data_IF_796471159792
#
_entry.id   IF_796471159792
#
_cell.length_a   1.000
_cell.length_b   1.000
_cell.length_c   1.000
_cell.angle_alpha   90.00
_cell.angle_beta   90.00
_cell.angle_gamma   90.00
#
_symmetry.space_group_name_H-M   'P 1'
#
loop_
_entity.id
_entity.type
_entity.pdbx_description
1 polymer ?
#
# COMPACT_ATOMS: atom_id res chain seq x y z
N UNK A 1 -3.15 1.71 14.96
CA UNK A 1 -3.63 2.80 13.93
C UNK A 1 -3.11 3.19 13.02
N UNK A 2 -2.78 2.55 11.84
CA UNK A 2 -2.05 2.90 10.78
C UNK A 2 -2.58 3.76 9.84
N UNK A 3 -1.62 4.79 10.30
CA UNK A 3 -2.09 6.13 8.83
C UNK A 3 -1.47 6.09 7.64
N UNK A 4 -3.20 6.45 7.21
CA UNK A 4 -2.95 6.52 5.37
C UNK A 4 -1.76 7.46 4.54
N UNK A 5 -1.13 6.75 3.93
CA UNK A 5 -0.17 7.31 2.85
C UNK A 5 -0.85 8.23 2.68
N UNK A 6 -1.39 9.55 2.98
CA UNK A 6 -2.33 10.60 2.33
C UNK A 6 -1.78 11.73 2.48
N UNK A 7 -1.13 12.11 1.64
CA UNK A 7 -0.43 13.87 0.91
C UNK A 7 0.30 14.61 1.82
N UNK A 8 1.29 14.67 1.17
CA UNK A 8 2.30 15.86 0.72
C UNK A 8 1.21 17.01 0.08
N UNK A 9 0.43 17.29 0.71
CA UNK A 9 -0.16 18.61 0.29
C UNK A 9 -1.67 18.78 0.91
N UNK A 10 -1.21 20.05 1.66
CA UNK A 10 -1.84 20.78 3.17
C UNK A 10 -3.63 20.60 3.12
N UNK A 11 -3.69 20.33 4.87
CA UNK A 11 -5.63 20.97 5.27
C UNK A 11 -6.33 19.99 4.53
N UNK A 12 -6.84 18.98 5.07
CA UNK A 12 -7.98 18.38 5.39
C UNK A 12 -7.94 17.20 6.66
N UNK A 13 -8.34 17.62 7.48
CA UNK A 13 -8.32 16.50 8.67
C UNK A 13 -10.04 15.47 8.17
N UNK A 14 -9.78 14.78 7.35
CA UNK A 14 -10.92 13.73 6.62
C UNK A 14 -11.12 12.75 8.16
N UNK A 15 -11.99 12.82 8.78
CA UNK A 15 -12.49 12.12 9.76
C UNK A 15 -13.05 10.78 9.72
N UNK A 16 -13.65 11.00 8.40
CA UNK A 16 -14.33 9.51 7.89
C UNK A 16 -13.30 8.82 6.62
N UNK A 17 -11.87 8.50 6.85
CA UNK A 17 -11.13 7.60 5.73
C UNK A 17 -10.96 6.18 6.70
N UNK A 18 -12.22 5.25 6.28
CA UNK A 18 -11.92 3.78 7.06
C UNK A 18 -10.63 3.26 6.89
N UNK A 19 -9.65 2.73 8.03
CA UNK A 19 -8.37 2.56 7.97
C UNK A 19 -8.48 1.79 6.79
N UNK A 20 -6.96 1.07 6.30
CA UNK A 20 -6.86 -0.35 6.10
C UNK A 20 -6.82 -0.93 6.79
N UNK A 21 -7.94 -1.77 7.21
CA UNK A 21 -6.46 -3.60 8.38
C UNK A 21 -5.48 -4.30 7.25
N UNK A 22 -4.54 -4.08 8.24
CA UNK A 22 -3.34 -5.30 7.64
C UNK A 22 -3.33 -6.51 8.80
N UNK A 23 -3.58 -7.68 7.89
CA UNK A 23 -3.18 -8.79 8.87
C UNK A 23 -1.65 -9.22 8.26
N UNK A 24 -1.28 -10.43 9.08
CA UNK A 24 0.16 -10.86 8.77
C UNK A 24 -0.28 -11.37 7.38
N UNK A 25 0.80 -11.26 6.55
CA UNK A 25 0.58 -11.76 5.05
C UNK A 25 1.32 -13.19 5.98
N UNK A 26 0.83 -14.39 4.58
CA UNK A 26 1.47 -15.72 4.38
C UNK A 26 2.98 -15.64 4.43
N UNK A 27 3.33 -16.75 4.93
CA UNK A 27 5.13 -16.62 5.16
C UNK A 27 5.74 -16.60 4.05
N UNK A 28 4.98 -17.34 2.19
CA UNK A 28 6.10 -16.88 1.21
C UNK A 28 6.14 -15.48 1.09
N UNK A 29 5.11 -14.65 1.58
CA UNK A 29 5.25 -13.08 0.96
C UNK A 29 5.66 -12.36 2.59
N UNK A 30 6.52 -12.96 3.68
CA UNK A 30 7.22 -12.44 4.48
C UNK A 30 7.60 -11.14 4.40
N UNK A 31 8.60 -11.50 3.16
CA UNK A 31 9.20 -10.50 3.00
C UNK A 31 8.93 -8.86 2.34
N UNK A 32 7.77 -9.67 2.39
CA UNK A 32 6.83 -7.75 1.84
C UNK A 32 5.65 -7.48 2.95
N UNK A 33 5.76 -7.85 4.58
CA UNK A 33 4.78 -7.84 5.39
C UNK A 33 4.99 -7.14 6.39
N UNK A 34 3.94 -5.79 6.02
CA UNK A 34 4.02 -4.38 6.80
C UNK A 34 3.69 -4.65 8.12
N UNK A 35 3.26 -5.71 8.83
CA UNK A 35 2.67 -5.70 9.69
C UNK A 35 3.88 -6.26 10.66
N UNK A 36 5.08 -7.51 9.83
CA UNK A 36 6.13 -7.57 10.40
C UNK A 36 7.14 -6.62 10.53
N UNK A 37 7.45 -6.26 9.26
CA UNK A 37 8.19 -5.35 9.34
C UNK A 37 8.17 -3.94 10.61
N UNK A 38 6.94 -3.69 10.55
CA UNK A 38 6.16 -2.45 11.37
C UNK A 38 6.46 -2.77 12.65
N UNK A 39 6.49 -4.02 13.33
CA UNK A 39 6.50 -4.82 14.47
C UNK A 39 8.13 -4.83 14.44
N UNK A 40 8.96 -5.31 14.31
CA UNK A 40 10.35 -5.21 14.06
C UNK A 40 10.73 -4.01 14.53
N UNK A 41 10.31 -3.06 13.78
CA UNK A 41 10.73 -1.52 13.69
C UNK A 41 10.80 -1.51 15.12
N UNK A 42 9.35 -1.04 16.08
CA UNK A 42 9.00 -0.96 17.09
C UNK A 42 9.91 -1.65 18.06
N UNK A 43 10.36 -2.61 18.03
CA UNK A 43 10.92 -3.34 18.72
C UNK A 43 12.32 -3.13 18.76
N UNK A 44 13.07 -2.60 17.54
CA UNK A 44 14.28 -2.15 17.09
C UNK A 44 14.37 -0.46 18.25
N UNK A 45 13.86 -0.44 17.90
CA UNK A 45 13.05 1.65 17.97
C UNK A 45 12.38 2.02 19.29
N UNK A 46 11.84 0.82 20.07
CA UNK A 46 11.30 0.58 21.20
C UNK A 46 10.28 2.36 21.61
N UNK A 47 9.88 2.68 20.29
CA UNK A 47 8.94 4.00 20.54
C UNK A 47 7.61 3.58 21.21
N UNK A 48 7.45 4.36 21.88
CA UNK A 48 6.02 4.23 22.53
C UNK A 48 5.07 5.49 22.62
N UNK A 49 5.56 6.36 22.22
CA UNK A 49 4.64 7.33 21.79
C UNK A 49 5.27 8.67 20.86
N UNK A 50 4.44 9.88 20.33
CA UNK A 50 5.10 10.51 19.45
C UNK A 50 4.99 9.83 17.74
N UNK A 51 6.07 10.29 17.13
CA UNK A 51 5.59 10.23 15.63
C UNK A 51 6.87 8.53 15.25
N UNK A 52 5.61 8.03 14.87
CA UNK A 52 6.52 6.41 14.29
C UNK A 52 7.59 6.74 13.48
N UNK A 53 7.79 7.45 12.53
CA UNK A 53 8.82 7.54 11.66
C UNK A 53 9.53 8.78 12.21
N UNK A 54 10.86 8.39 12.56
CA UNK A 54 11.41 9.28 12.79
C UNK A 54 12.83 9.66 12.74
N UNK A 55 13.44 10.98 12.62
CA UNK A 55 15.27 11.13 11.93
C UNK A 55 15.71 10.22 12.74
N UNK A 56 16.83 9.71 12.06
CA UNK A 56 17.90 8.78 12.37
C UNK A 56 19.06 9.91 11.91
N UNK A 57 19.59 9.53 13.33
CA UNK A 57 21.06 10.37 13.11
C UNK A 57 22.24 9.42 13.09
N UNK A 58 23.23 10.31 12.89
CA UNK A 58 24.69 9.84 13.32
C UNK A 58 24.73 8.74 14.52
N UNK A 59 24.87 8.04 13.99
CA UNK A 59 25.48 6.59 15.31
C UNK A 59 24.35 5.91 15.68
N UNK A 60 23.08 5.76 14.40
CA UNK A 60 21.84 4.95 15.01
C UNK A 60 20.92 5.39 15.19
N UNK A 61 21.24 6.82 16.08
CA UNK A 61 20.33 7.35 17.27
C UNK A 61 19.13 7.95 16.62
N UNK A 62 17.98 7.70 17.28
CA UNK A 62 16.26 8.36 16.95
C UNK A 62 16.45 9.55 17.19
N UNK A 63 15.45 10.73 16.81
CA UNK A 63 15.20 11.78 17.05
C UNK A 63 14.09 11.86 17.47
N UNK A 64 13.53 12.34 17.96
CA UNK A 64 11.30 12.78 18.51
C UNK A 64 10.90 13.56 17.08
N UNK A 65 12.12 13.94 16.61
CA UNK A 65 11.24 14.73 15.11
C UNK A 65 11.24 13.67 13.99
N UNK A 66 9.87 14.45 13.32
CA UNK A 66 9.50 13.15 12.22
C UNK A 66 10.64 13.55 11.24
N UNK A 67 10.92 12.37 10.51
CA UNK A 67 11.76 11.68 8.98
C UNK A 67 10.94 13.24 8.25
N UNK A 68 11.91 13.66 7.17
CA UNK A 68 11.09 14.79 6.05
C UNK A 68 11.39 13.78 4.63
N UNK A 69 10.50 14.04 4.22
CA UNK A 69 10.41 13.48 2.69
C UNK A 69 11.99 13.36 1.86
N UNK A 70 12.29 14.67 1.86
CA UNK A 70 13.41 14.26 1.35
C UNK A 70 14.98 13.36 1.87
N UNK A 71 14.87 13.40 3.79
CA UNK A 71 15.55 12.31 4.23
C UNK A 71 14.78 11.21 3.71
N UNK A 72 13.95 10.80 3.66
CA UNK A 72 13.44 9.40 3.26
C UNK A 72 13.95 9.16 1.61
N UNK A 73 13.68 10.04 1.18
CA UNK A 73 13.87 9.49 -0.64
C UNK A 73 15.73 9.40 -0.64
N UNK A 74 16.47 10.25 0.23
CA UNK A 74 18.03 9.75 0.40
C UNK A 74 18.02 8.99 0.49
N UNK A 75 17.20 7.84 1.98
CA UNK A 75 17.53 6.58 2.17
C UNK A 75 17.27 5.84 1.90
N UNK A 76 16.11 5.73 0.89
CA UNK A 76 15.33 5.06 -0.06
C UNK A 76 16.71 4.85 -1.50
N UNK A 77 17.46 6.34 -2.21
CA UNK A 77 18.10 5.98 -3.03
C UNK A 77 19.58 5.32 -2.88
N UNK A 78 19.85 5.42 -1.41
CA UNK A 78 20.84 4.86 -0.58
C UNK A 78 20.71 3.26 -0.83
N UNK A 79 19.13 2.64 -0.18
CA UNK A 79 18.94 1.15 -0.50
C UNK A 79 19.02 0.64 -1.49
N UNK A 80 18.46 1.41 -2.85
CA UNK A 80 18.55 0.67 -3.92
C UNK A 80 20.06 0.66 -4.86
N UNK A 81 20.93 1.61 -4.47
CA UNK A 81 22.04 1.41 -4.63
C UNK A 81 22.80 0.63 -4.24
N UNK A 82 22.63 0.34 -2.85
CA UNK A 82 23.04 -1.16 -2.07
C UNK A 82 22.88 -2.28 -2.63
N UNK A 83 21.50 -2.46 -3.33
CA UNK A 83 21.14 -3.36 -4.14
C UNK A 83 21.14 -3.47 -5.38
N UNK A 84 22.06 -2.57 -6.14
CA UNK A 84 22.47 -2.42 -7.46
C UNK A 84 21.70 -2.13 -8.52
N UNK A 85 20.31 -0.89 -7.96
CA UNK A 85 19.69 -0.30 -9.02
C UNK A 85 19.78 0.72 -8.91
N UNK A 86 19.36 1.70 -10.44
CA UNK A 86 19.74 2.97 -10.76
C UNK A 86 18.56 3.49 -9.79
N UNK A 87 18.68 4.40 -9.28
CA UNK A 87 17.67 5.49 -8.76
C UNK A 87 17.40 6.38 -9.43
N UNK A 88 17.68 6.94 -10.00
CA UNK A 88 17.46 8.01 -11.26
C UNK A 88 15.88 7.60 -11.42
N UNK A 89 15.15 6.76 -12.12
CA UNK A 89 14.11 6.76 -12.27
C UNK A 89 12.99 6.29 -11.58
N UNK A 90 13.51 6.63 -9.71
CA UNK A 90 12.88 6.35 -8.61
C UNK A 90 12.19 7.72 -8.11
N UNK A 91 11.35 7.79 -7.81
CA UNK A 91 10.62 9.31 -6.40
C UNK A 91 9.84 9.20 -5.61
N UNK A 92 9.90 9.64 -5.04
CA UNK A 92 8.36 9.96 -3.94
C UNK A 92 7.30 9.12 -4.24
N UNK A 93 6.72 9.20 -5.63
CA UNK A 93 5.24 8.61 -5.56
C UNK A 93 5.82 6.68 -6.53
N UNK A 94 7.23 6.42 -6.63
CA UNK A 94 7.77 5.36 -7.17
C UNK A 94 6.44 3.92 -6.04
N UNK A 95 6.60 4.02 -5.01
CA UNK A 95 6.11 3.18 -4.06
C UNK A 95 4.35 2.97 -4.03
N UNK A 96 3.89 4.16 -4.86
CA UNK A 96 2.22 4.18 -4.80
C UNK A 96 2.16 3.67 -6.44
N UNK A 97 2.43 4.31 -7.27
CA UNK A 97 2.99 3.06 -8.52
C UNK A 97 3.53 1.91 -8.44
N UNK A 98 4.60 1.24 -7.50
CA UNK A 98 4.61 0.08 -7.32
C UNK A 98 3.72 -1.07 -6.81
N UNK A 99 3.28 -0.24 -5.95
CA UNK A 99 1.68 -1.24 -5.44
C UNK A 99 1.09 -1.27 -5.96
N UNK A 100 0.63 -0.01 -6.94
CA UNK A 100 -0.64 -0.24 -7.62
C UNK A 100 -0.34 -1.19 -8.94
N UNK A 101 0.97 -1.24 -9.37
CA UNK A 101 1.32 -2.46 -9.84
C UNK A 101 1.16 -3.75 -9.30
N UNK A 102 1.76 -4.33 -8.18
CA UNK A 102 1.53 -5.17 -7.77
C UNK A 102 0.55 -5.51 -7.34
N UNK A 103 -0.53 -4.69 -7.20
CA UNK A 103 -1.69 -5.28 -6.81
C UNK A 103 -2.78 -5.22 -7.91
N UNK A 104 -2.57 -4.77 -9.07
CA UNK A 104 -3.46 -5.39 -10.37
C UNK A 104 -2.42 -6.62 -10.80
N UNK A 105 -0.96 -6.29 -10.93
CA UNK A 105 -0.57 -7.71 -11.69
C UNK A 105 -0.85 -8.96 -10.99
N UNK A 106 0.18 -8.81 -9.63
CA UNK A 106 0.16 -9.78 -9.12
C UNK A 106 -0.88 -10.77 -8.29
N UNK A 107 -1.34 -9.39 -7.50
CA UNK A 107 -2.58 -9.38 -6.53
C UNK A 107 -3.71 -10.28 -6.97
N UNK A 108 -4.07 -9.61 -8.65
CA UNK A 108 -5.12 -8.97 -9.60
C UNK A 108 -5.92 -8.68 -8.53
N UNK A 109 -5.79 -7.47 -8.29
CA UNK A 109 -7.04 -6.81 -7.81
C UNK A 109 -7.84 -6.50 -8.60
N UNK A 110 -9.49 -6.51 -8.80
CA UNK A 110 -10.25 -5.75 -9.89
C UNK A 110 -9.64 -4.02 -9.89
N UNK A 111 -9.53 -2.85 -10.81
CA UNK A 111 -9.02 -1.52 -10.73
C UNK A 111 -9.81 -0.98 -9.58
N UNK A 112 -11.40 -1.11 -9.46
CA UNK A 112 -11.53 -0.36 -8.89
C UNK A 112 -11.31 -1.00 -7.03
N UNK A 113 -11.08 -2.10 -6.96
CA UNK A 113 -10.00 -2.49 -5.72
C UNK A 113 -8.94 -1.23 -5.75
N UNK A 114 -7.95 -1.38 -6.96
CA UNK A 114 -6.89 -0.53 -6.65
C UNK A 114 -7.26 1.09 -6.74
N UNK A 115 -8.52 1.56 -6.92
CA UNK A 115 -9.04 2.94 -7.20
C UNK A 115 -9.20 3.23 -5.63
N UNK A 116 -9.94 2.25 -4.96
CA UNK A 116 -10.47 2.58 -3.35
C UNK A 116 -8.88 2.63 -2.58
N UNK A 117 -8.43 1.69 -2.73
CA UNK A 117 -7.36 1.58 -2.36
C UNK A 117 -5.90 2.92 -2.39
N UNK A 118 -5.52 3.31 -3.18
CA UNK A 118 -5.18 4.74 -4.15
C UNK A 118 -5.79 5.75 -3.15
N UNK A 119 -6.79 5.67 -2.76
CA UNK A 119 -7.96 6.89 -2.58
C UNK A 119 -8.04 7.90 -3.67
N UNK A 120 -9.04 6.96 -5.05
CA UNK A 120 -8.73 7.92 -5.91
C UNK A 120 -10.09 8.01 -6.10
N UNK A 121 -10.68 9.15 -6.52
CA UNK A 121 -12.42 9.11 -7.16
C UNK A 121 -12.53 8.33 -8.06
N UNK A 122 -13.80 7.73 -8.07
CA UNK A 122 -14.44 7.06 -9.04
C UNK A 122 -14.97 7.68 -9.96
N UNK A 123 -14.82 9.35 -9.89
CA UNK A 123 -15.06 10.42 -11.03
C UNK A 123 -13.68 10.65 -11.56
N UNK A 124 -13.30 9.70 -12.33
CA UNK A 124 -12.38 9.81 -13.22
C UNK A 124 -12.51 10.88 -14.34
N UNK A 125 -11.48 12.50 -14.03
CA UNK A 125 -12.23 13.41 -15.13
C UNK A 125 -11.58 13.25 -16.40
N UNK A 126 -10.34 12.27 -16.54
CA UNK A 126 -9.71 12.78 -17.72
C UNK A 126 -9.37 11.70 -18.77
N UNK A 127 -9.81 9.84 -18.20
CA UNK A 127 -9.85 8.60 -19.13
C UNK A 127 -11.19 8.08 -18.77
N UNK A 128 -11.66 8.30 -20.33
CA UNK A 128 -12.95 7.93 -20.45
C UNK A 128 -13.09 6.29 -20.60
N UNK A 129 -12.10 5.49 -20.85
CA UNK A 129 -11.93 4.17 -20.39
C UNK A 129 -11.77 3.47 -19.18
N UNK A 130 -11.81 4.84 -18.05
CA UNK A 130 -11.86 4.05 -16.42
C UNK A 130 -13.25 4.14 -16.16
N UNK A 131 -13.84 5.46 -16.65
CA UNK A 131 -15.53 5.68 -16.55
C UNK A 131 -16.52 4.36 -17.34
N UNK A 132 -15.82 3.10 -18.49
CA UNK A 132 -16.22 2.32 -18.76
C UNK A 132 -15.93 1.14 -17.94
N UNK A 133 -14.59 0.82 -17.31
CA UNK A 133 -14.47 0.10 -16.41
C UNK A 133 -14.81 -0.03 -14.81
N UNK A 134 -14.89 1.13 -14.53
CA UNK A 134 -15.23 1.24 -12.88
C UNK A 134 -16.61 2.26 -13.34
N UNK A 135 -18.04 2.14 -12.40
CA UNK A 135 -19.16 2.58 -12.38
C UNK A 135 -19.38 2.97 -10.31
N UNK A 136 -20.30 3.79 -10.31
CA UNK A 136 -20.69 3.82 -8.94
C UNK A 136 -21.34 3.27 -8.82
N UNK A 137 -22.19 2.36 -9.30
CA UNK A 137 -23.34 1.44 -9.25
C UNK A 137 -22.61 -0.03 -9.41
N UNK A 138 -20.98 0.04 -9.33
CA UNK A 138 -20.21 -1.62 -9.18
C UNK A 138 -20.47 -1.65 -8.18
N UNK A 139 -20.99 -3.15 -7.54
CA UNK A 139 -21.12 -3.55 -5.85
C UNK A 139 -20.26 -4.10 -5.28
N UNK A 140 -18.87 -3.17 -4.80
CA UNK A 140 -17.74 -4.07 -3.92
C UNK A 140 -18.17 -5.43 -3.44
N UNK A 141 -17.19 -6.46 -4.27
CA UNK A 141 -17.27 -7.90 -4.12
C UNK A 141 -16.94 -8.13 -2.60
N UNK A 142 -16.04 -7.25 -1.78
CA UNK A 142 -15.19 -7.38 -1.05
C UNK A 142 -15.21 -6.31 -0.41
N UNK A 143 -14.85 -6.25 1.44
CA UNK A 143 -15.04 -4.74 2.31
C UNK A 143 -13.32 -4.58 2.40
N UNK A 144 -13.63 -2.93 2.14
CA UNK A 144 -12.18 -2.69 2.27
C UNK A 144 -11.26 -2.96 3.22
N UNK A 145 -11.87 -3.95 4.42
CA UNK A 145 -11.49 -4.46 5.94
C UNK A 145 -10.77 -5.89 5.23
N UNK A 146 -11.41 -5.68 4.64
CA UNK A 146 -10.26 -7.78 4.14
C UNK A 146 -9.55 -7.41 2.64
N UNK A 147 -8.77 -5.82 2.52
CA UNK A 147 -8.42 -6.20 1.06
C UNK A 147 -6.79 -6.98 1.32
N UNK A 148 -6.43 -6.50 2.51
CA UNK A 148 -5.39 -7.37 2.79
C UNK A 148 -5.38 -8.42 3.56
N UNK A 149 -6.62 -9.25 3.86
CA UNK A 149 -6.74 -10.82 4.54
C UNK A 149 -6.59 -11.72 3.46
N UNK A 150 -5.60 -12.16 3.15
CA UNK A 150 -5.32 -13.42 1.98
C UNK A 150 -5.71 -14.52 3.05
N UNK A 151 -5.96 -14.92 4.13
CA UNK A 151 -7.09 -15.74 4.72
C UNK A 151 -8.46 -15.67 4.22
N UNK A 152 -8.19 -14.51 3.99
CA UNK A 152 -10.21 -14.80 3.02
C UNK A 152 -10.38 -15.28 2.19
N UNK A 153 -11.62 -16.25 2.17
CA UNK A 153 -12.23 -17.27 1.53
C UNK A 153 -12.50 -16.27 0.18
N UNK A 154 -12.70 -16.81 -1.09
CA UNK A 154 -12.97 -15.97 -2.58
C UNK A 154 -14.29 -16.10 -2.36
N UNK A 155 -15.72 -15.18 -2.41
CA UNK A 155 -16.67 -15.45 -2.55
C UNK A 155 -17.14 -16.77 -3.94
N UNK A 156 -16.42 -16.41 -4.86
CA UNK A 156 -16.58 -17.64 -5.82
C UNK A 156 -15.90 -18.35 -6.56
N UNK A 157 -15.43 -19.35 -6.43
CA UNK A 157 -14.42 -20.42 -6.83
C UNK A 157 -14.20 -20.30 -8.24
N UNK A 158 -13.11 -19.88 -8.75
CA UNK A 158 -12.91 -19.41 -10.40
C UNK A 158 -12.79 -21.09 -10.74
N UNK A 159 -14.07 -21.04 -11.55
CA UNK A 159 -13.83 -22.33 -12.71
C UNK A 159 -13.49 -23.20 -13.33
N UNK A 160 -12.15 -22.13 -13.77
CA UNK A 160 -11.21 -22.24 -14.49
C UNK A 160 -9.46 -22.39 -13.72
N UNK A 161 -9.19 -21.90 -12.91
CA UNK A 161 -8.07 -22.05 -12.21
C UNK A 161 -8.09 -22.74 -10.99
N UNK A 162 -9.69 -23.29 -10.44
CA UNK A 162 -9.89 -23.88 -9.59
C UNK A 162 -8.90 -23.61 -7.88
N UNK A 163 -8.32 -22.42 -7.87
CA UNK A 163 -7.71 -21.96 -6.65
C UNK A 163 -8.74 -20.57 -5.89
N UNK A 164 -8.07 -20.16 -5.05
CA UNK A 164 -8.80 -19.00 -4.64
C UNK A 164 -7.82 -17.44 -5.67
N UNK A 165 -8.63 -17.52 -6.81
CA UNK A 165 -8.37 -16.23 -7.57
C UNK A 165 -9.01 -15.45 -7.86
N UNK A 166 -9.01 -14.15 -7.97
CA UNK A 166 -9.40 -12.92 -8.33
C UNK A 166 -9.12 -12.99 -10.38
N UNK A 167 -9.62 -14.53 -10.81
CA UNK A 167 -9.06 -14.64 -12.53
C UNK A 167 -10.05 -13.54 -13.11
N UNK A 168 -9.89 -12.87 -14.13
CA UNK A 168 -10.23 -12.51 -15.17
C UNK A 168 -11.45 -13.33 -15.76
N UNK A 169 -12.33 -12.43 -16.18
CA UNK A 169 -13.31 -13.60 -16.97
C UNK A 169 -12.75 -13.88 -18.35
N UNK A 170 -12.34 -14.94 -19.07
CA UNK A 170 -11.19 -15.44 -20.00
C UNK A 170 -10.38 -16.34 -19.56
N UNK A 171 -10.29 -16.84 -18.21
CA UNK A 171 -9.81 -18.13 -17.93
C UNK A 171 -10.75 -19.20 -17.94
#
# INVERSE_FOLDING_TARGET
MLTSWTSISGHYYYSDIQPFVLTEFPDYMAYLCPVQAYASYLHATQITSGYVFRKIMAGDRISETPITSETFLEMFWMNLLDVGIDHIPYGTHSFCHGGCQWMSIDLRWPLWQVCEWGDWSAEFSSLTIVKYLISWNDNPMNARKDFFDFNHPPTLMCPSCRQNCNCAPGC
#
